data_IF_885172693450
#
_entry.id   IF_885172693450
#
_cell.length_a   1.000
_cell.length_b   1.000
_cell.length_c   1.000
_cell.angle_alpha   90.00
_cell.angle_beta   90.00
_cell.angle_gamma   90.00
#
_symmetry.space_group_name_H-M   'P 1'
#
loop_
_entity.id
_entity.type
_entity.pdbx_description
1 polymer ?
#
# COMPACT_ATOMS: atom_id res chain seq x y z
N UNK A 1 -30.88 -20.83 9.59
CA UNK A 1 -30.16 -19.02 9.33
C UNK A 1 -28.60 -19.24 10.57
N UNK A 2 -27.94 -18.50 10.13
CA UNK A 2 -26.26 -18.51 10.65
C UNK A 2 -26.99 -17.97 11.84
N UNK A 3 -26.16 -18.82 13.07
CA UNK A 3 -26.51 -18.28 14.72
C UNK A 3 -25.35 -16.98 14.61
N UNK A 4 -25.98 -15.99 14.96
CA UNK A 4 -24.93 -14.64 15.33
C UNK A 4 -25.12 -13.67 16.63
N UNK A 5 -24.11 -12.90 17.01
CA UNK A 5 -24.60 -12.01 18.25
C UNK A 5 -23.94 -11.08 17.62
N UNK A 6 -24.73 -8.95 18.20
CA UNK A 6 -24.48 -8.03 17.86
C UNK A 6 -23.79 -7.55 18.85
N UNK A 7 -22.19 -7.29 18.25
CA UNK A 7 -21.47 -6.29 19.21
C UNK A 7 -21.79 -5.05 19.69
N UNK A 8 -22.30 -4.46 20.36
CA UNK A 8 -23.13 -3.08 20.36
C UNK A 8 -24.44 -2.81 20.87
N UNK A 9 -24.85 -2.83 21.85
CA UNK A 9 -25.97 -2.45 22.49
C UNK A 9 -26.24 -0.74 22.64
N UNK A 10 -26.05 -0.27 21.34
CA UNK A 10 -26.18 1.53 21.61
C UNK A 10 -27.17 1.43 20.20
N UNK A 11 -27.56 2.92 20.04
CA UNK A 11 -28.23 3.01 18.75
C UNK A 11 -28.31 2.38 17.57
N UNK A 12 -27.19 2.70 16.99
CA UNK A 12 -26.48 1.76 15.85
C UNK A 12 -26.38 0.28 16.30
N UNK A 13 -26.19 -0.29 17.34
CA UNK A 13 -26.24 -2.02 17.09
C UNK A 13 -27.84 -2.35 16.85
N UNK A 14 -28.65 -1.28 17.57
CA UNK A 14 -30.21 -1.16 17.27
C UNK A 14 -30.78 -0.98 16.07
N UNK A 15 -29.94 -0.54 15.88
CA UNK A 15 -30.55 -0.52 14.06
C UNK A 15 -29.90 -1.23 13.17
N UNK A 16 -28.76 -1.96 13.27
CA UNK A 16 -28.12 -3.09 12.62
C UNK A 16 -29.27 -4.28 12.81
N UNK A 17 -29.61 -5.00 13.85
CA UNK A 17 -30.71 -5.31 13.99
C UNK A 17 -31.72 -5.85 12.97
N UNK A 18 -32.07 -4.49 12.54
CA UNK A 18 -33.62 -4.39 12.05
C UNK A 18 -33.10 -5.13 10.53
N UNK A 19 -31.68 -4.75 10.24
CA UNK A 19 -31.23 -5.57 8.87
C UNK A 19 -31.00 -6.67 8.93
N UNK A 20 -30.21 -7.41 9.95
CA UNK A 20 -29.34 -8.43 10.28
C UNK A 20 -30.34 -9.66 10.31
N UNK A 21 -31.50 -9.52 11.22
CA UNK A 21 -32.53 -9.93 11.52
C UNK A 21 -33.28 -10.91 10.37
N UNK A 22 -33.22 -10.47 9.10
CA UNK A 22 -33.20 -11.72 8.23
C UNK A 22 -32.35 -12.48 7.57
N UNK A 23 -31.29 -11.94 7.84
CA UNK A 23 -30.34 -13.25 7.49
C UNK A 23 -29.49 -14.03 8.18
N UNK A 24 -29.31 -13.31 9.88
CA UNK A 24 -29.18 -14.36 11.03
C UNK A 24 -29.95 -14.82 11.81
N UNK A 25 -30.03 -15.79 12.86
CA UNK A 25 -30.26 -16.19 13.97
C UNK A 25 -30.27 -15.03 15.26
N UNK A 26 -30.28 -14.11 15.41
CA UNK A 26 -29.97 -13.29 16.43
C UNK A 26 -30.13 -13.77 17.80
N UNK A 27 -29.30 -14.63 18.47
CA UNK A 27 -29.18 -14.94 19.79
C UNK A 27 -28.92 -13.90 20.84
N UNK A 28 -27.83 -13.28 20.78
CA UNK A 28 -27.65 -12.62 21.98
C UNK A 28 -27.35 -10.55 21.06
N UNK A 29 -27.22 -10.02 22.23
CA UNK A 29 -26.21 -8.56 22.09
C UNK A 29 -25.09 -8.85 23.05
N UNK A 30 -24.07 -7.84 22.56
CA UNK A 30 -22.76 -8.03 23.64
C UNK A 30 -22.57 -6.50 23.67
N UNK A 31 -22.13 -6.02 24.79
CA UNK A 31 -21.19 -4.77 24.73
C UNK A 31 -20.61 -4.95 26.05
N UNK A 32 -19.63 -3.90 26.22
CA UNK A 32 -18.84 -3.71 27.13
C UNK A 32 -18.89 -2.60 28.61
N UNK A 33 -20.63 -2.06 27.91
CA UNK A 33 -20.94 -0.85 29.35
C UNK A 33 -21.51 -2.07 30.23
N UNK A 34 -21.14 -2.44 31.13
CA UNK A 34 -21.77 -3.07 32.19
C UNK A 34 -23.19 -3.10 32.84
N UNK A 35 -23.82 -2.08 32.58
CA UNK A 35 -25.02 -1.52 33.29
C UNK A 35 -26.20 -1.61 32.18
N UNK A 36 -26.16 -2.25 30.79
CA UNK A 36 -26.61 -2.56 29.71
C UNK A 36 -26.80 -4.18 29.97
N UNK A 37 -25.81 -5.20 30.78
CA UNK A 37 -25.59 -6.21 30.89
C UNK A 37 -26.94 -7.13 31.31
N UNK A 38 -27.64 -7.92 30.94
CA UNK A 38 -28.79 -9.09 31.96
C UNK A 38 -30.28 -8.12 31.12
N UNK A 39 -29.88 -7.18 30.89
CA UNK A 39 -30.90 -6.32 30.09
C UNK A 39 -31.51 -7.05 28.69
N UNK A 40 -32.77 -6.19 28.00
CA UNK A 40 -32.82 -6.97 26.80
C UNK A 40 -33.38 -6.00 25.94
N UNK A 41 -32.87 -6.25 25.09
CA UNK A 41 -32.92 -5.01 23.67
C UNK A 41 -33.84 -5.60 22.56
N UNK A 42 -34.96 -5.60 22.21
CA UNK A 42 -36.23 -6.50 21.52
C UNK A 42 -36.23 -7.52 21.70
N UNK A 43 -35.84 -8.06 23.10
CA UNK A 43 -36.38 -9.48 23.79
C UNK A 43 -35.30 -10.30 23.88
N UNK A 44 -34.24 -9.49 22.77
CA UNK A 44 -33.13 -10.42 22.88
C UNK A 44 -32.12 -9.94 23.86
N UNK A 45 -31.59 -11.00 24.82
CA UNK A 45 -30.41 -10.39 26.26
C UNK A 45 -29.31 -9.69 26.03
N UNK A 46 -28.95 -9.03 26.68
CA UNK A 46 -27.44 -8.44 26.37
C UNK A 46 -26.82 -9.43 27.16
N UNK A 47 -25.78 -9.37 26.99
CA UNK A 47 -24.71 -10.58 27.60
C UNK A 47 -23.13 -9.57 27.81
N UNK A 48 -22.15 -10.08 28.79
CA UNK A 48 -20.64 -9.73 28.38
C UNK A 48 -20.21 -10.29 28.13
N UNK A 49 -18.74 -9.55 27.90
CA UNK A 49 -17.83 -9.75 26.52
C UNK A 49 -17.30 -11.39 27.46
N UNK A 50 -17.35 -12.01 28.78
CA UNK A 50 -16.98 -12.64 29.73
C UNK A 50 -17.86 -14.08 29.09
N UNK A 51 -19.53 -13.78 28.86
CA UNK A 51 -19.99 -15.04 28.60
C UNK A 51 -20.07 -14.89 27.36
N UNK A 52 -19.53 -14.05 26.19
CA UNK A 52 -19.37 -14.01 25.24
C UNK A 52 -18.51 -15.22 24.33
N UNK A 53 -17.28 -15.51 25.67
CA UNK A 53 -16.25 -16.56 25.51
C UNK A 53 -17.10 -18.15 25.33
N UNK A 54 -17.96 -18.28 26.17
CA UNK A 54 -18.29 -19.84 25.22
C UNK A 54 -19.46 -19.60 24.66
N UNK A 55 -19.52 -18.73 23.54
CA UNK A 55 -20.16 -19.03 22.37
C UNK A 55 -19.62 -18.76 21.29
N UNK A 56 -17.92 -19.41 21.09
CA UNK A 56 -16.66 -19.29 19.94
C UNK A 56 -17.47 -19.75 18.83
N UNK A 57 -18.66 -20.67 18.70
CA UNK A 57 -19.51 -21.10 17.36
C UNK A 57 -19.87 -20.34 16.61
N UNK A 58 -20.51 -19.00 17.34
CA UNK A 58 -21.54 -17.86 16.56
C UNK A 58 -20.54 -16.34 16.00
N UNK A 59 -21.12 -16.57 14.93
CA UNK A 59 -20.84 -15.00 14.10
C UNK A 59 -20.74 -14.17 15.15
N UNK A 60 -19.54 -12.83 14.97
CA UNK A 60 -20.22 -12.25 16.12
C UNK A 60 -19.70 -10.69 14.56
N UNK A 61 -20.97 -9.88 15.08
CA UNK A 61 -21.08 -8.92 14.13
C UNK A 61 -20.97 -7.56 14.91
N UNK A 62 -19.83 -6.95 15.01
CA UNK A 62 -20.06 -5.66 15.37
C UNK A 62 -20.12 -4.36 14.77
N UNK A 63 -21.11 -3.99 15.70
CA UNK A 63 -22.10 -2.90 15.11
C UNK A 63 -22.22 -1.59 16.05
N UNK A 64 -20.52 -0.91 16.18
CA UNK A 64 -20.46 0.23 16.66
C UNK A 64 -19.37 1.05 16.11
N UNK A 65 -19.13 2.44 16.68
CA UNK A 65 -18.27 3.34 16.69
C UNK A 65 -16.97 3.12 16.28
N UNK A 66 -16.75 2.22 17.43
CA UNK A 66 -16.04 1.55 18.31
C UNK A 66 -15.46 0.24 18.15
N UNK A 67 -15.82 -0.11 16.54
CA UNK A 67 -15.63 -1.25 16.14
C UNK A 67 -14.11 -1.88 15.97
N UNK A 68 -13.41 -1.20 16.03
CA UNK A 68 -11.79 -1.48 15.60
C UNK A 68 -11.10 -1.99 17.00
N UNK A 69 -11.47 -1.07 18.30
CA UNK A 69 -11.21 -1.75 18.94
C UNK A 69 -11.92 -2.58 19.57
N UNK A 70 -13.48 -3.12 19.46
CA UNK A 70 -13.98 -4.22 19.80
C UNK A 70 -13.55 -5.46 19.13
N UNK A 71 -13.30 -4.83 17.94
CA UNK A 71 -12.62 -6.59 16.80
C UNK A 71 -11.18 -6.84 17.93
N UNK A 72 -10.56 -5.99 17.88
CA UNK A 72 -8.88 -5.77 18.56
C UNK A 72 -9.04 -6.39 19.84
N UNK A 73 -10.16 -6.45 21.09
CA UNK A 73 -10.66 -6.95 21.84
C UNK A 73 -11.12 -8.48 21.78
N UNK A 74 -11.56 -8.83 20.96
CA UNK A 74 -12.05 -10.19 19.93
C UNK A 74 -11.03 -11.15 20.09
N UNK A 75 -10.04 -10.34 19.37
CA UNK A 75 -9.03 -11.17 18.79
C UNK A 75 -7.99 -11.69 19.76
N UNK A 76 -7.87 -10.74 21.32
CA UNK A 76 -7.72 -10.55 22.28
C UNK A 76 -7.90 -11.69 22.93
N UNK A 77 -9.30 -12.11 22.87
CA UNK A 77 -10.05 -13.01 23.94
C UNK A 77 -9.64 -14.31 22.43
N UNK A 78 -9.15 -14.21 21.55
CA UNK A 78 -9.80 -15.69 20.80
C UNK A 78 -10.88 -15.77 20.21
N UNK A 79 -11.34 -14.87 19.82
CA UNK A 79 -12.68 -15.07 18.96
C UNK A 79 -12.24 -14.83 17.69
N UNK A 80 -12.14 -15.47 16.30
CA UNK A 80 -12.04 -14.99 15.29
C UNK A 80 -13.27 -15.19 14.88
N UNK A 81 -14.22 -15.58 14.63
CA UNK A 81 -15.27 -15.47 13.38
C UNK A 81 -15.75 -14.07 13.59
N UNK A 82 -15.51 -13.35 13.10
CA UNK A 82 -15.73 -11.37 12.84
C UNK A 82 -16.41 -11.73 12.24
N UNK A 83 -17.31 -10.27 12.35
CA UNK A 83 -17.58 -9.40 10.89
C UNK A 83 -18.06 -7.80 11.55
N UNK A 84 -18.35 -6.81 10.60
CA UNK A 84 -18.30 -6.01 11.55
C UNK A 84 -19.35 -5.19 10.26
N UNK A 85 -20.27 -3.81 10.49
CA UNK A 85 -20.84 -2.96 9.53
C UNK A 85 -20.33 -1.68 10.62
N UNK A 86 -20.02 -0.94 9.55
CA UNK A 86 -19.34 0.64 9.41
C UNK A 86 -20.48 1.41 9.81
N UNK A 87 -20.63 2.74 10.20
CA UNK A 87 -21.61 3.55 9.45
C UNK A 87 -21.40 4.74 8.16
N UNK A 88 -20.41 4.06 7.75
CA UNK A 88 -20.36 4.59 6.05
C UNK A 88 -20.44 3.54 5.13
N UNK A 89 -20.71 2.19 5.71
CA UNK A 89 -21.42 0.97 4.81
C UNK A 89 -22.14 0.78 5.36
N UNK A 90 -23.23 -0.45 3.82
CA UNK A 90 -24.31 -1.17 4.55
C UNK A 90 -24.21 -2.33 4.46
N UNK A 91 -22.79 -2.68 4.48
CA UNK A 91 -21.79 -4.04 3.82
C UNK A 91 -21.47 -4.39 5.06
N UNK A 92 -21.94 -5.89 5.12
CA UNK A 92 -21.62 -6.86 6.12
C UNK A 92 -19.80 -7.27 5.40
N UNK A 93 -19.13 -6.72 6.72
CA UNK A 93 -17.64 -7.12 6.16
C UNK A 93 -16.97 -8.02 6.90
N UNK A 94 -16.54 -9.44 6.41
CA UNK A 94 -15.89 -10.35 7.40
C UNK A 94 -14.25 -9.76 7.52
N UNK A 95 -14.11 -10.28 8.88
CA UNK A 95 -12.76 -10.39 9.29
C UNK A 95 -12.17 -11.46 9.13
N UNK A 96 -11.29 -11.77 7.55
CA UNK A 96 -10.78 -12.63 7.46
C UNK A 96 -9.47 -12.67 8.10
N UNK A 97 -9.28 -13.31 9.45
CA UNK A 97 -8.42 -13.62 10.32
C UNK A 97 -7.31 -14.41 9.35
N UNK A 98 -7.40 -14.85 8.30
CA UNK A 98 -6.62 -15.68 7.69
C UNK A 98 -5.34 -14.77 7.77
N UNK A 99 -4.15 -14.71 9.03
CA UNK A 99 -3.18 -14.28 8.88
C UNK A 99 -2.07 -14.01 7.67
N UNK A 100 -2.37 -12.80 7.11
CA UNK A 100 -1.64 -12.58 5.89
C UNK A 100 -0.39 -13.60 5.41
N UNK A 101 -0.23 -14.15 4.40
CA UNK A 101 0.49 -15.32 4.29
C UNK A 101 1.95 -14.55 3.54
N UNK A 102 3.10 -15.01 4.61
CA UNK A 102 3.82 -13.92 4.21
C UNK A 102 5.37 -15.57 3.99
N UNK A 103 4.74 -16.99 4.33
CA UNK A 103 5.82 -17.47 4.14
C UNK A 103 5.47 -18.43 2.61
N UNK A 104 4.91 -17.98 1.50
CA UNK A 104 4.91 -18.72 0.30
C UNK A 104 5.46 -18.09 -0.79
N UNK A 105 6.53 -16.77 -0.68
CA UNK A 105 7.50 -16.13 -1.74
C UNK A 105 8.66 -15.95 -0.88
N UNK A 106 9.58 -15.86 -1.96
CA UNK A 106 10.70 -15.12 -1.70
C UNK A 106 11.57 -13.77 -2.13
N UNK A 107 12.04 -12.68 -2.01
CA UNK A 107 12.27 -11.72 -2.06
C UNK A 107 13.12 -11.56 -3.39
N UNK A 108 14.16 -12.77 -3.50
CA UNK A 108 15.74 -12.93 -3.90
C UNK A 108 15.30 -13.87 -4.79
N UNK A 109 14.34 -14.55 -4.88
CA UNK A 109 14.15 -15.57 -6.22
C UNK A 109 13.29 -15.53 -7.00
N UNK A 110 13.75 -14.21 -7.37
CA UNK A 110 13.56 -13.94 -8.95
C UNK A 110 14.52 -14.67 -9.91
N UNK A 111 13.60 -15.51 -10.88
CA UNK A 111 14.03 -15.98 -11.74
C UNK A 111 12.96 -15.85 -12.96
N UNK A 112 14.11 -15.52 -13.92
CA UNK A 112 14.17 -15.41 -14.85
C UNK A 112 13.83 -16.59 -16.01
N UNK A 113 14.05 -17.02 -15.27
CA UNK A 113 14.13 -18.78 -16.69
C UNK A 113 13.07 -19.71 -16.60
N UNK A 114 11.93 -19.15 -15.99
CA UNK A 114 10.30 -19.32 -15.94
C UNK A 114 9.38 -18.71 -16.62
N UNK A 115 9.76 -18.26 -17.35
CA UNK A 115 9.04 -16.91 -18.10
C UNK A 115 8.22 -17.46 -19.53
N UNK A 116 6.75 -17.56 -19.50
CA UNK A 116 6.49 -18.80 -20.58
C UNK A 116 6.39 -17.89 -21.67
N UNK A 117 7.71 -18.39 -22.79
CA UNK A 117 7.56 -17.72 -24.06
C UNK A 117 6.06 -17.99 -24.92
N UNK A 118 5.68 -16.52 -25.05
CA UNK A 118 4.57 -16.06 -25.75
C UNK A 118 4.82 -15.57 -26.97
N UNK A 119 4.91 -16.13 -27.96
CA UNK A 119 5.22 -15.69 -29.35
C UNK A 119 3.91 -15.02 -30.12
N UNK A 120 3.96 -13.44 -29.45
CA UNK A 120 2.67 -12.79 -29.36
C UNK A 120 3.29 -11.09 -29.18
N UNK A 121 2.98 -10.27 -29.65
CA UNK A 121 3.53 -9.12 -29.63
C UNK A 121 2.21 -8.39 -28.70
N UNK A 122 2.80 -7.28 -28.16
CA UNK A 122 2.22 -6.25 -27.12
C UNK A 122 2.98 -4.81 -28.14
N UNK A 123 2.54 -4.30 -28.69
CA UNK A 123 2.57 -2.75 -29.61
C UNK A 123 2.28 -1.35 -28.91
N UNK A 124 0.92 -1.86 -28.55
CA UNK A 124 0.73 -0.48 -28.37
C UNK A 124 -0.33 -0.30 -26.67
N UNK A 125 -0.13 0.15 -25.18
CA UNK A 125 -0.34 0.47 -24.45
C UNK A 125 -0.67 1.83 -23.82
N UNK A 126 -2.44 1.97 -23.64
CA UNK A 126 -2.53 3.08 -23.00
C UNK A 126 -2.71 2.90 -21.50
N UNK A 127 -1.77 3.83 -20.88
CA UNK A 127 -1.96 4.25 -19.31
C UNK A 127 -3.23 5.15 -19.08
N UNK A 128 -4.30 4.70 -18.44
CA UNK A 128 -5.41 5.78 -17.71
C UNK A 128 -5.70 5.95 -16.50
N UNK A 129 -5.32 7.54 -15.87
CA UNK A 129 -5.23 7.61 -14.67
C UNK A 129 -5.86 9.41 -14.57
N UNK A 130 -6.07 9.39 -13.28
CA UNK A 130 -6.93 10.38 -12.53
C UNK A 130 -5.45 11.82 -12.76
N UNK A 131 -4.27 11.24 -12.27
CA UNK A 131 -2.80 12.10 -12.54
C UNK A 131 -1.97 10.92 -12.48
N UNK A 132 -1.03 11.15 -13.04
CA UNK A 132 0.04 10.06 -13.19
C UNK A 132 0.75 9.76 -12.22
N UNK A 133 1.21 8.73 -11.88
CA UNK A 133 1.80 7.88 -10.90
C UNK A 133 3.06 7.69 -11.08
N UNK A 134 4.11 7.69 -10.02
CA UNK A 134 5.72 7.22 -10.27
C UNK A 134 5.78 5.81 -11.01
N UNK A 135 4.80 5.24 -10.33
CA UNK A 135 5.44 3.78 -10.76
C UNK A 135 5.22 3.56 -12.22
N UNK A 136 3.88 3.76 -12.66
CA UNK A 136 3.04 3.80 -13.93
C UNK A 136 4.11 4.88 -15.12
N UNK A 137 4.39 5.85 -14.77
CA UNK A 137 5.78 6.45 -15.03
C UNK A 137 6.82 5.43 -15.74
N UNK A 138 7.37 4.69 -14.67
CA UNK A 138 8.74 3.74 -14.10
C UNK A 138 8.51 2.62 -15.51
N UNK A 139 7.11 1.84 -15.76
CA UNK A 139 6.45 0.80 -16.39
C UNK A 139 6.54 1.17 -17.70
N UNK A 140 5.76 2.89 -17.94
CA UNK A 140 5.79 3.40 -19.26
C UNK A 140 7.00 3.31 -20.33
N UNK A 141 8.10 3.84 -19.32
CA UNK A 141 9.42 3.97 -19.86
C UNK A 141 9.87 2.71 -20.41
N UNK A 142 10.23 1.88 -19.56
CA UNK A 142 10.60 0.26 -19.88
C UNK A 142 9.67 -0.14 -20.99
N UNK A 143 9.16 -0.26 -21.39
CA UNK A 143 7.90 -0.53 -22.20
C UNK A 143 7.99 0.08 -23.73
N UNK A 144 8.04 1.49 -23.39
CA UNK A 144 8.97 1.99 -24.78
C UNK A 144 10.31 1.75 -24.84
N UNK A 145 11.24 1.70 -24.34
CA UNK A 145 12.67 0.93 -24.27
C UNK A 145 12.45 -0.04 -25.35
N UNK A 146 11.58 -1.02 -24.67
CA UNK A 146 11.02 -2.51 -25.68
C UNK A 146 10.88 -2.00 -27.04
N UNK A 147 10.32 -0.95 -27.37
CA UNK A 147 9.64 -0.69 -28.72
C UNK A 147 8.43 -0.67 -28.81
N UNK A 148 7.77 -0.40 -27.55
CA UNK A 148 6.17 -0.75 -27.45
C UNK A 148 5.72 0.75 -27.60
N UNK A 149 4.93 1.30 -28.20
CA UNK A 149 4.48 2.49 -28.22
C UNK A 149 3.39 2.71 -26.77
N UNK A 150 3.81 3.80 -25.68
CA UNK A 150 3.22 3.77 -25.42
C UNK A 150 2.53 5.51 -25.33
N UNK A 151 0.89 5.56 -24.68
CA UNK A 151 0.51 6.80 -24.65
C UNK A 151 -0.40 6.80 -22.80
N UNK A 152 -0.71 8.07 -22.56
CA UNK A 152 -1.37 8.26 -21.21
C UNK A 152 -2.41 8.73 -21.88
N UNK A 153 -3.78 8.69 -20.84
CA UNK A 153 -5.30 9.53 -21.07
C UNK A 153 -5.03 9.75 -19.43
N UNK A 154 -5.30 11.31 -19.23
CA UNK A 154 -5.70 11.56 -17.68
C UNK A 154 -6.95 12.49 -18.04
N UNK A 155 -7.45 12.69 -16.52
CA UNK A 155 -8.95 12.97 -16.14
C UNK A 155 -8.46 14.26 -15.03
N UNK A 156 -7.81 14.32 -14.41
CA UNK A 156 -7.10 15.96 -13.96
C UNK A 156 -6.09 16.30 -13.95
N UNK A 157 -5.02 16.15 -13.46
CA UNK A 157 -3.29 16.69 -13.40
C UNK A 157 -3.07 16.13 -14.95
N UNK A 158 -2.37 17.20 -15.67
CA UNK A 158 -1.67 17.17 -17.07
C UNK A 158 -0.35 16.54 -16.16
N UNK A 159 0.56 14.94 -16.91
CA UNK A 159 1.46 14.38 -16.62
C UNK A 159 2.70 15.35 -16.20
N UNK A 160 3.09 16.60 -17.34
CA UNK A 160 4.40 17.59 -17.13
C UNK A 160 4.27 18.31 -15.56
N UNK A 161 2.86 18.38 -14.77
CA UNK A 161 2.58 19.12 -13.40
C UNK A 161 2.87 18.03 -12.48
N UNK A 162 3.05 16.98 -12.34
CA UNK A 162 2.80 16.18 -11.52
C UNK A 162 4.33 16.03 -10.70
N UNK A 163 5.32 15.51 -11.61
CA UNK A 163 6.80 15.31 -11.57
C UNK A 163 7.65 16.21 -11.93
N UNK A 164 8.74 17.69 -11.66
CA UNK A 164 9.26 17.89 -11.93
C UNK A 164 10.32 17.37 -12.94
N UNK A 165 11.06 17.84 -13.93
CA UNK A 165 11.94 17.54 -14.38
C UNK A 165 12.57 15.76 -15.11
N UNK A 166 10.92 15.43 -15.15
CA UNK A 166 10.78 14.09 -15.91
C UNK A 166 10.78 14.39 -17.49
N UNK A 167 11.21 13.96 -17.87
CA UNK A 167 10.71 13.45 -19.54
C UNK A 167 10.10 12.59 -19.67
N UNK A 168 8.85 12.88 -19.71
CA UNK A 168 7.75 12.05 -20.68
C UNK A 168 7.87 10.62 -21.46
N UNK A 169 7.54 9.68 -21.19
CA UNK A 169 7.70 8.62 -22.23
C UNK A 169 6.46 8.34 -23.39
N UNK A 170 5.36 9.02 -23.12
CA UNK A 170 4.49 8.84 -23.80
C UNK A 170 4.66 9.40 -25.36
N UNK A 171 4.21 9.05 -25.95
CA UNK A 171 3.38 8.99 -27.48
C UNK A 171 2.68 9.87 -27.89
N UNK A 172 1.27 10.15 -26.81
CA UNK A 172 0.51 11.10 -27.09
C UNK A 172 -0.21 10.96 -25.52
N UNK A 173 -0.76 12.18 -25.36
CA UNK A 173 -1.19 12.62 -24.26
C UNK A 173 -2.21 13.17 -24.17
N UNK A 174 -3.74 12.41 -23.89
CA UNK A 174 -4.74 12.77 -23.60
C UNK A 174 -5.77 13.14 -22.67
N UNK A 175 -6.43 13.81 -22.84
CA UNK A 175 -6.84 14.53 -22.08
C UNK A 175 -8.75 14.09 -21.91
N UNK A 176 -9.02 13.26 -21.04
CA UNK A 176 -10.46 12.59 -20.52
C UNK A 176 -11.05 14.10 -20.71
N UNK A 177 -12.33 14.58 -21.31
CA UNK A 177 -13.50 15.01 -21.42
C UNK A 177 -14.34 14.72 -21.28
N UNK A 178 -15.22 14.07 -21.99
CA UNK A 178 -16.01 13.19 -21.47
C UNK A 178 -16.45 11.75 -21.61
N UNK A 179 -17.04 11.36 -20.62
CA UNK A 179 -16.64 9.40 -20.51
C UNK A 179 -17.33 9.27 -21.78
N UNK A 180 -18.57 9.08 -22.56
CA UNK A 180 -18.62 8.89 -24.04
C UNK A 180 -17.89 8.05 -24.78
N UNK A 181 -17.53 9.71 -25.54
CA UNK A 181 -16.70 10.20 -26.20
C UNK A 181 -15.28 9.17 -25.89
N UNK A 182 -14.54 9.34 -24.79
CA UNK A 182 -13.10 8.59 -24.56
C UNK A 182 -13.61 6.89 -24.57
N UNK A 183 -14.62 6.28 -24.03
CA UNK A 183 -15.62 4.96 -24.89
C UNK A 183 -15.05 4.70 -25.78
N UNK A 184 -16.19 5.50 -27.31
CA UNK A 184 -15.77 5.38 -28.08
C UNK A 184 -14.60 5.34 -28.53
N UNK A 185 -13.55 5.94 -28.03
CA UNK A 185 -12.19 6.43 -28.90
C UNK A 185 -11.40 5.27 -28.55
N UNK A 186 -11.89 4.41 -27.13
CA UNK A 186 -11.00 3.69 -26.81
C UNK A 186 -11.55 1.82 -27.56
N UNK A 187 -12.74 2.16 -27.87
CA UNK A 187 -13.41 1.01 -28.92
C UNK A 187 -13.01 1.06 -30.28
N UNK A 188 -12.56 1.96 -30.62
CA UNK A 188 -11.73 2.08 -32.44
C UNK A 188 -10.85 1.96 -32.26
N UNK A 189 -9.82 2.33 -31.13
CA UNK A 189 -8.69 2.33 -31.19
C UNK A 189 -7.66 1.22 -31.37
N UNK A 190 -6.25 1.43 -31.81
CA UNK A 190 -5.60 -0.03 -32.23
C UNK A 190 -4.44 -0.57 -30.76
N UNK A 191 -5.08 0.14 -29.54
CA UNK A 191 -4.50 -0.36 -28.20
C UNK A 191 -4.47 -1.89 -27.88
N UNK A 192 -3.46 -2.69 -27.59
CA UNK A 192 -3.71 -3.66 -27.28
C UNK A 192 -4.25 -3.98 -25.54
N UNK A 193 -3.61 -3.48 -24.97
CA UNK A 193 -3.71 -3.27 -23.26
C UNK A 193 -4.10 -1.66 -23.20
N UNK A 194 -5.15 -2.14 -21.76
CA UNK A 194 -5.71 -0.48 -21.35
C UNK A 194 -4.77 -0.88 -19.91
N UNK A 195 -4.32 0.20 -19.03
CA UNK A 195 -3.35 0.06 -18.08
C UNK A 195 -4.17 1.11 -17.25
N UNK A 196 -4.94 0.43 -16.08
CA UNK A 196 -5.65 1.08 -15.26
C UNK A 196 -4.67 1.58 -14.06
N UNK A 197 -4.25 2.71 -13.19
CA UNK A 197 -3.76 2.92 -12.21
C UNK A 197 -4.58 4.08 -11.30
N UNK A 198 -5.34 3.59 -10.77
CA UNK A 198 -6.31 4.69 -10.30
C UNK A 198 -6.86 4.30 -8.77
N UNK A 199 -6.86 5.66 -7.61
CA UNK A 199 -7.78 5.83 -6.27
C UNK A 199 -8.42 6.72 -6.68
N UNK A 200 -9.49 7.05 -6.10
CA UNK A 200 -10.34 5.94 -6.21
C UNK A 200 -10.77 5.22 -7.47
N UNK A 201 -11.35 3.90 -7.05
CA UNK A 201 -11.17 2.68 -8.62
C UNK A 201 -11.89 3.23 -9.70
N UNK A 202 -13.05 4.19 -9.94
CA UNK A 202 -13.85 4.96 -10.18
C UNK A 202 -13.80 4.55 -12.35
N UNK A 203 -12.69 4.73 -12.16
CA UNK A 203 -12.22 5.25 -13.84
C UNK A 203 -11.68 3.63 -14.40
N UNK A 204 -11.28 2.69 -13.72
CA UNK A 204 -11.75 1.11 -13.72
C UNK A 204 -12.94 0.60 -14.22
N UNK A 205 -13.73 0.96 -13.31
CA UNK A 205 -15.23 0.78 -13.71
C UNK A 205 -15.68 0.93 -14.79
N UNK A 206 -15.43 2.33 -15.44
CA UNK A 206 -15.73 2.74 -16.14
C UNK A 206 -15.00 2.23 -18.03
N UNK A 207 -13.83 1.85 -17.57
CA UNK A 207 -12.70 1.41 -18.28
C UNK A 207 -13.22 -0.58 -19.18
N UNK A 208 -13.71 -0.71 -17.86
CA UNK A 208 -14.41 -2.19 -18.09
C UNK A 208 -15.40 -2.43 -18.93
N UNK A 209 -16.03 -1.52 -19.64
CA UNK A 209 -17.51 -1.05 -20.33
C UNK A 209 -16.49 -1.00 -21.49
N UNK A 210 -15.22 -0.73 -21.82
CA UNK A 210 -14.98 -0.87 -23.67
C UNK A 210 -14.78 -2.34 -24.03
N UNK A 211 -14.22 -2.29 -24.99
CA UNK A 211 -14.12 -3.60 -25.82
C UNK A 211 -12.71 -4.22 -25.59
N UNK A 212 -11.78 -3.47 -24.98
CA UNK A 212 -10.50 -3.66 -24.50
C UNK A 212 -9.95 -4.34 -24.02
N UNK A 213 -8.88 -5.44 -23.45
CA UNK A 213 -8.72 -6.00 -22.11
C UNK A 213 -7.77 -4.68 -21.21
N UNK A 214 -8.84 -4.59 -19.92
CA UNK A 214 -8.23 -3.52 -18.82
C UNK A 214 -7.12 -4.35 -17.89
N UNK A 215 -5.87 -4.12 -17.65
CA UNK A 215 -4.91 -4.08 -16.88
C UNK A 215 -5.85 -3.43 -15.34
N UNK A 216 -6.13 -3.70 -14.09
CA UNK A 216 -6.20 -2.75 -12.71
C UNK A 216 -5.10 -2.95 -12.03
N UNK A 217 -4.40 -2.08 -11.94
CA UNK A 217 -2.65 -2.13 -11.03
C UNK A 217 -3.17 -1.14 -9.74
N UNK A 218 -3.40 -2.07 -8.56
CA UNK A 218 -3.25 -2.04 -7.38
C UNK A 218 -2.77 -1.65 -6.54
N UNK A 219 -2.58 -0.25 -6.17
CA UNK A 219 -1.18 -0.01 -5.41
C UNK A 219 -1.17 -0.38 -3.48
N UNK A 220 -2.39 0.04 -3.01
CA UNK A 220 -2.85 -0.02 -2.01
C UNK A 220 -4.20 -0.52 -2.01
N UNK A 221 -5.13 -1.21 -1.26
CA UNK A 221 -6.32 -1.48 -1.10
C UNK A 221 -7.14 -0.42 -0.46
N UNK A 222 -8.30 0.39 -0.82
CA UNK A 222 -8.82 0.97 0.29
C UNK A 222 -9.41 0.36 0.93
N UNK A 223 -9.95 -0.65 0.96
CA UNK A 223 -10.44 -1.24 2.24
C UNK A 223 -9.83 -1.45 3.36
N UNK A 224 -8.47 -1.84 2.93
CA UNK A 224 -7.59 -2.30 3.80
C UNK A 224 -7.41 -0.65 4.83
N UNK A 225 -7.07 0.60 4.62
CA UNK A 225 -6.48 1.83 4.84
C UNK A 225 -7.83 2.25 6.32
N UNK A 226 -9.23 2.07 6.00
CA UNK A 226 -9.93 2.18 6.57
C UNK A 226 -11.25 2.39 6.20
N UNK A 227 -12.51 3.02 7.45
CA UNK A 227 -13.87 2.77 6.64
C UNK A 227 -13.78 3.35 5.24
N UNK A 228 -14.27 2.92 3.98
CA UNK A 228 -15.04 3.26 2.91
C UNK A 228 -16.23 3.32 2.77
N UNK A 229 -16.72 4.41 1.38
CA UNK A 229 -17.75 4.18 1.42
C UNK A 229 -18.41 2.83 0.61
N UNK A 230 -20.04 2.87 0.62
CA UNK A 230 -21.13 1.80 -0.37
C UNK A 230 -20.08 1.88 -1.63
N UNK A 231 -19.70 3.08 -2.52
CA UNK A 231 -19.22 3.60 -3.69
C UNK A 231 -18.06 2.92 -4.05
N UNK A 232 -17.19 3.08 -2.93
CA UNK A 232 -15.84 2.50 -3.09
C UNK A 232 -16.02 1.02 -2.68
N UNK A 233 -16.50 0.46 -2.08
CA UNK A 233 -16.61 -1.27 -1.66
C UNK A 233 -17.10 -1.82 -3.69
N UNK A 234 -17.67 -0.85 -4.03
CA UNK A 234 -18.68 -1.25 -5.66
C UNK A 234 -17.07 -1.19 -5.99
N UNK A 235 -16.86 -0.14 -6.35
CA UNK A 235 -15.57 0.42 -7.25
C UNK A 235 -14.47 -0.82 -7.14
N UNK A 236 -13.80 -0.93 -5.95
CA UNK A 236 -13.00 -1.82 -5.40
C UNK A 236 -13.31 -2.70 -5.79
N UNK A 237 -14.49 -3.60 -5.65
CA UNK A 237 -15.03 -4.79 -5.87
C UNK A 237 -15.08 -5.15 -7.22
N UNK A 238 -15.76 -4.17 -8.37
CA UNK A 238 -15.57 -4.30 -10.07
C UNK A 238 -14.24 -4.26 -10.60
N UNK A 239 -13.57 -3.40 -9.75
CA UNK A 239 -12.27 -3.07 -10.87
C UNK A 239 -11.21 -4.02 -10.06
N UNK A 240 -11.40 -4.94 -9.13
CA UNK A 240 -10.88 -6.16 -8.99
C UNK A 240 -11.45 -7.32 -9.70
N UNK A 241 -12.15 -7.41 -9.50
CA UNK A 241 -13.17 -8.38 -9.86
C UNK A 241 -13.17 -8.88 -11.67
N UNK A 242 -13.65 -8.07 -12.29
CA UNK A 242 -13.58 -7.58 -13.65
C UNK A 242 -12.90 -7.35 -14.86
N UNK A 243 -11.87 -6.89 -14.40
CA UNK A 243 -10.51 -5.96 -15.05
C UNK A 243 -9.68 -7.83 -15.61
N UNK A 244 -9.41 -7.53 -16.85
CA UNK A 244 -8.59 -8.95 -17.11
C UNK A 244 -7.77 -9.59 -17.01
N UNK A 245 -7.37 -8.17 -15.91
CA UNK A 245 -5.40 -9.14 -15.14
C UNK A 245 -5.60 -8.04 -14.08
N UNK A 246 -4.89 -8.28 -13.09
CA UNK A 246 -4.47 -7.77 -12.23
C UNK A 246 -2.74 -7.09 -11.74
N UNK A 247 -2.65 -6.29 -11.40
CA UNK A 247 -1.03 -6.18 -10.94
C UNK A 247 -1.24 -5.71 -9.36
N UNK A 248 -0.77 -5.99 -8.81
CA UNK A 248 -0.49 -5.81 -7.27
C UNK A 248 1.54 -5.64 -6.69
N UNK A 249 1.44 -4.66 -5.57
CA UNK A 249 2.61 -4.17 -5.11
C UNK A 249 3.27 -5.53 -4.30
N UNK A 250 2.72 -6.34 -4.14
CA UNK A 250 3.24 -7.08 -3.05
C UNK A 250 2.78 -8.48 -3.06
N UNK A 251 3.01 -9.47 -2.67
CA UNK A 251 2.12 -11.09 -2.73
C UNK A 251 1.16 -10.95 -1.09
N UNK A 252 1.49 -10.30 -0.32
CA UNK A 252 0.26 -10.28 0.62
C UNK A 252 -0.73 -9.43 0.19
N UNK A 253 -1.34 -8.06 -0.03
CA UNK A 253 -2.08 -7.37 -0.87
C UNK A 253 -2.48 -8.31 -2.16
N UNK A 254 -2.00 -9.01 -2.61
CA UNK A 254 -2.34 -9.99 -3.57
C UNK A 254 -3.24 -11.38 -3.43
N UNK A 255 -2.36 -12.00 -2.32
CA UNK A 255 -3.20 -13.06 -1.67
C UNK A 255 -4.29 -12.35 -0.88
N UNK A 256 -4.57 -11.31 -0.26
CA UNK A 256 -5.88 -10.80 0.39
C UNK A 256 -6.30 -10.51 -0.94
N UNK A 257 -6.33 -9.66 -2.49
CA UNK A 257 -7.22 -9.50 -3.49
C UNK A 257 -7.53 -10.94 -3.97
N UNK A 258 -7.02 -11.85 -4.05
CA UNK A 258 -7.82 -13.10 -4.51
C UNK A 258 -8.07 -13.85 -3.99
N UNK A 259 -8.19 -13.73 -2.52
CA UNK A 259 -9.36 -13.80 -1.28
C UNK A 259 -10.48 -13.39 -1.19
N UNK A 260 -10.43 -11.91 -1.08
CA UNK A 260 -11.21 -11.25 -1.55
C UNK A 260 -12.17 -11.10 -2.24
N UNK A 261 -11.58 -11.54 -3.56
CA UNK A 261 -12.20 -11.20 -4.97
C UNK A 261 -12.76 -12.45 -5.74
N UNK A 262 -12.22 -13.66 -4.99
CA UNK A 262 -12.42 -15.02 -5.64
C UNK A 262 -11.56 -14.71 -7.05
N UNK A 263 -10.20 -14.25 -7.37
CA UNK A 263 -10.14 -13.75 -8.66
C UNK A 263 -8.64 -14.40 -8.69
N UNK A 264 -8.29 -16.13 -8.60
CA UNK A 264 -7.90 -17.14 -8.64
C UNK A 264 -7.34 -17.81 -10.25
N UNK A 265 -8.61 -17.31 -11.03
CA UNK A 265 -8.47 -17.72 -12.49
C UNK A 265 -8.26 -17.03 -13.38
N UNK A 266 -7.81 -15.88 -13.17
CA UNK A 266 -6.98 -15.12 -14.17
C UNK A 266 -5.68 -14.45 -14.31
N UNK A 267 -5.14 -13.76 -15.19
CA UNK A 267 -3.67 -13.50 -14.82
C UNK A 267 -3.28 -12.30 -13.53
N UNK A 268 -2.54 -12.61 -12.93
CA UNK A 268 -2.20 -11.71 -11.92
C UNK A 268 -0.69 -11.33 -12.05
N UNK A 269 -0.68 -10.43 -11.70
CA UNK A 269 0.88 -9.91 -11.67
C UNK A 269 1.13 -9.27 -9.93
N UNK A 270 2.38 -9.74 -9.45
CA UNK A 270 3.01 -9.35 -8.33
C UNK A 270 4.62 -8.30 -8.78
N UNK A 271 4.63 -6.93 -8.71
CA UNK A 271 5.55 -6.07 -9.15
C UNK A 271 5.51 -4.96 -8.44
N UNK A 272 6.75 -4.85 -7.64
CA UNK A 272 6.85 -3.57 -6.68
C UNK A 272 7.54 -2.52 -7.52
N UNK A 273 7.26 -1.52 -6.20
CA UNK A 273 7.82 0.19 -7.00
C UNK A 273 8.97 0.18 -7.01
N UNK A 274 9.79 -0.68 -8.03
CA UNK A 274 11.16 -0.20 -7.73
C UNK A 274 11.51 0.53 -8.45
N UNK A 275 12.92 0.91 -8.58
CA UNK A 275 13.53 2.31 -9.11
C UNK A 275 13.95 1.93 -10.13
N UNK A 276 14.46 3.03 -11.51
CA UNK A 276 14.93 2.67 -12.65
C UNK A 276 15.96 2.70 -12.61
N UNK A 277 17.06 2.06 -13.54
CA UNK A 277 18.28 1.68 -13.48
C UNK A 277 19.18 3.31 -14.01
N UNK A 278 18.19 4.41 -14.86
CA UNK A 278 18.88 5.29 -15.42
C UNK A 278 18.62 6.13 -14.57
N UNK A 279 18.15 6.17 -13.33
CA UNK A 279 17.59 6.68 -12.01
C UNK A 279 19.22 6.69 -11.21
N UNK A 280 20.15 6.06 -10.97
CA UNK A 280 21.18 5.64 -10.57
C UNK A 280 22.04 7.17 -10.45
N UNK A 281 22.10 7.41 -9.02
CA UNK A 281 23.56 8.55 -8.81
C UNK A 281 24.43 8.85 -9.57
N UNK A 282 24.54 10.00 -10.28
CA UNK A 282 25.78 10.52 -10.92
C UNK A 282 26.98 10.45 -10.53
N UNK A 283 26.82 10.94 -9.03
CA UNK A 283 28.05 10.86 -8.35
C UNK A 283 27.47 11.20 -6.98
N UNK A 284 28.53 10.25 -5.83
CA UNK A 284 28.10 9.69 -4.98
C UNK A 284 28.76 10.65 -3.78
N UNK A 285 27.79 11.67 -2.81
CA UNK A 285 28.55 12.49 -2.17
C UNK A 285 29.77 11.96 -0.70
N UNK A 286 30.16 12.71 -0.31
CA UNK A 286 30.73 12.29 0.88
C UNK A 286 29.88 12.49 2.16
N UNK A 287 30.01 11.47 3.10
CA UNK A 287 28.98 11.21 4.30
C UNK A 287 29.28 12.18 5.33
N UNK A 288 27.71 12.85 5.36
CA UNK A 288 28.20 13.85 6.52
C UNK A 288 28.74 13.17 7.87
N UNK A 289 28.76 12.09 8.30
CA UNK A 289 29.25 11.54 9.32
C UNK A 289 31.02 11.41 9.56
N UNK A 290 31.48 11.65 8.26
CA UNK A 290 33.11 11.51 8.11
C UNK A 290 33.29 12.60 8.58
N UNK A 291 32.42 13.89 8.25
CA UNK A 291 32.98 15.23 8.49
C UNK A 291 32.84 15.66 9.88
N UNK A 292 31.55 14.92 10.68
CA UNK A 292 31.30 15.28 12.24
C UNK A 292 31.57 14.47 13.21
N UNK A 293 31.49 12.95 12.36
CA UNK A 293 31.60 11.80 13.37
C UNK A 293 30.07 11.40 13.64
N UNK A 294 29.14 11.92 13.71
CA UNK A 294 28.04 12.35 14.43
C UNK A 294 26.97 11.23 13.50
N UNK A 295 25.63 10.46 13.35
CA UNK A 295 25.00 9.80 12.76
C UNK A 295 24.33 10.45 11.94
N UNK A 296 23.64 10.15 10.81
CA UNK A 296 23.09 10.63 9.97
C UNK A 296 21.82 9.75 9.12
N UNK A 297 20.44 9.94 9.58
CA UNK A 297 19.82 9.28 9.07
C UNK A 297 18.85 10.13 7.96
N UNK A 298 18.18 9.69 7.03
CA UNK A 298 17.53 10.32 6.02
C UNK A 298 15.85 9.69 5.88
N UNK A 299 15.00 10.19 5.81
CA UNK A 299 13.51 10.35 5.71
C UNK A 299 13.23 10.85 4.40
N UNK A 300 12.80 10.33 3.63
CA UNK A 300 12.06 10.78 2.25
C UNK A 300 9.97 10.81 1.87
N UNK A 301 9.78 11.64 1.87
CA UNK A 301 8.10 11.59 2.16
C UNK A 301 7.29 12.63 2.52
N UNK A 302 6.19 12.88 2.41
CA UNK A 302 5.24 13.58 3.44
C UNK A 302 5.35 13.01 4.59
N UNK A 303 4.94 13.90 5.55
CA UNK A 303 4.78 13.79 7.19
C UNK A 303 3.22 14.33 7.61
N UNK A 304 2.68 13.78 8.03
CA UNK A 304 0.82 14.15 8.39
C UNK A 304 1.06 14.73 10.06
N UNK A 305 0.72 15.73 10.53
CA UNK A 305 0.38 16.12 12.05
C UNK A 305 -0.90 16.18 12.39
N UNK A 306 -1.29 15.34 11.78
CA UNK A 306 -2.91 13.98 12.56
C UNK A 306 -1.89 13.16 13.30
N UNK A 307 -2.06 12.81 14.41
CA UNK A 307 -1.42 11.54 15.61
C UNK A 307 -2.04 10.30 14.77
N UNK A 308 -3.21 10.36 14.41
CA UNK A 308 -3.97 9.12 13.46
C UNK A 308 -3.28 7.96 12.19
N UNK A 309 -2.95 9.10 11.41
CA UNK A 309 -1.89 9.00 10.26
C UNK A 309 -0.82 8.06 10.42
N UNK A 310 -0.57 7.07 9.50
CA UNK A 310 0.26 6.82 9.40
C UNK A 310 1.59 6.92 9.09
N UNK A 311 1.66 8.65 8.67
CA UNK A 311 2.95 9.29 8.25
C UNK A 311 3.47 10.01 9.42
N UNK A 312 2.41 10.53 10.74
CA UNK A 312 2.91 11.05 11.85
C UNK A 312 4.04 10.48 12.29
N UNK A 313 5.24 10.57 11.90
CA UNK A 313 6.46 10.25 12.31
C UNK A 313 7.47 11.21 13.57
N UNK A 314 6.49 11.80 14.25
CA UNK A 314 7.46 13.60 14.69
C UNK A 314 7.66 12.41 16.22
N UNK A 315 6.60 11.63 16.79
CA UNK A 315 7.59 11.09 18.00
C UNK A 315 8.35 9.79 18.00
N UNK A 316 8.63 9.16 16.64
CA UNK A 316 9.76 8.31 16.49
C UNK A 316 10.88 9.35 15.99
N UNK A 317 10.58 10.28 15.43
CA UNK A 317 11.55 11.59 14.93
C UNK A 317 12.38 12.47 16.20
N UNK A 318 11.62 12.32 17.85
CA UNK A 318 12.27 12.94 18.57
C UNK A 318 12.57 11.72 19.32
N UNK A 319 12.23 10.23 18.94
CA UNK A 319 12.85 9.47 20.06
C UNK A 319 14.06 9.16 19.28
N UNK A 320 14.66 9.07 18.16
CA UNK A 320 15.67 8.92 17.13
C UNK A 320 16.26 10.02 17.83
N UNK A 321 16.18 11.64 17.82
CA UNK A 321 16.63 12.39 18.06
C UNK A 321 17.23 12.78 19.22
N UNK A 322 16.82 12.29 20.41
CA UNK A 322 17.24 12.07 21.67
C UNK A 322 18.11 11.49 22.11
N UNK A 323 18.46 10.46 21.18
CA UNK A 323 19.99 9.88 21.03
C UNK A 323 20.90 10.11 20.74
N UNK A 324 20.87 11.72 20.01
CA UNK A 324 22.22 12.26 19.63
C UNK A 324 21.97 11.63 18.06
N UNK A 325 21.33 11.35 17.61
CA UNK A 325 21.34 11.09 16.27
C UNK A 325 20.70 12.06 14.84
N UNK A 326 21.11 12.81 13.94
CA UNK A 326 20.40 13.20 13.53
C UNK A 326 19.52 12.83 12.29
N UNK A 327 18.64 13.24 12.36
CA UNK A 327 17.00 12.87 11.08
C UNK A 327 16.92 14.05 10.44
N UNK A 328 17.25 13.69 9.32
CA UNK A 328 17.46 14.84 7.96
C UNK A 328 16.17 13.95 7.06
N UNK A 329 15.16 15.13 7.04
CA UNK A 329 14.20 14.65 6.19
C UNK A 329 13.66 15.68 4.54
N UNK A 330 13.12 15.05 3.92
CA UNK A 330 13.04 15.63 2.44
C UNK A 330 11.34 15.49 2.40
N UNK A 331 10.69 16.70 1.46
CA UNK A 331 9.01 16.79 1.20
C UNK A 331 8.58 17.09 0.04
N UNK A 332 7.65 16.50 -0.54
CA UNK A 332 7.07 17.17 -1.88
C UNK A 332 6.74 18.06 -1.72
N UNK A 333 6.46 18.76 -1.24
CA UNK A 333 5.92 20.28 -0.78
C UNK A 333 6.77 21.09 0.45
N UNK A 334 6.01 22.71 0.42
CA UNK A 334 6.47 22.94 1.85
C UNK A 334 5.15 22.64 3.03
N UNK A 335 4.96 23.19 4.06
CA UNK A 335 4.27 22.97 5.12
C UNK A 335 4.72 23.71 6.25
N UNK A 336 4.22 24.54 7.10
CA UNK A 336 4.16 24.91 7.81
C UNK A 336 4.42 24.55 9.47
N UNK A 337 4.18 23.09 9.54
CA UNK A 337 4.71 21.65 10.15
C UNK A 337 6.07 21.79 9.73
N UNK A 338 6.44 21.62 8.69
CA UNK A 338 8.02 21.15 8.59
C UNK A 338 9.19 21.71 9.77
N UNK A 339 8.71 23.23 9.27
CA UNK A 339 9.06 23.97 10.02
C UNK A 339 9.31 24.05 11.26
N UNK A 340 8.14 24.34 12.14
CA UNK A 340 7.69 23.55 13.27
C UNK A 340 8.35 22.42 13.62
N UNK A 341 8.83 21.22 12.85
CA UNK A 341 8.74 20.10 13.06
C UNK A 341 10.48 20.37 13.36
N UNK A 342 11.22 20.66 12.39
CA UNK A 342 12.40 21.20 12.64
C UNK A 342 13.19 21.76 13.84
N UNK A 343 11.73 22.74 14.25
CA UNK A 343 12.44 23.56 15.37
C UNK A 343 12.38 23.12 16.42
N UNK A 344 11.57 21.82 17.04
CA UNK A 344 11.37 20.54 17.69
C UNK A 344 12.69 19.94 18.85
N UNK A 345 13.83 20.16 17.70
CA UNK A 345 14.97 19.68 18.36
C UNK A 345 16.34 19.56 17.03
N UNK A 346 17.42 20.09 17.71
CA UNK A 346 18.83 20.59 17.17
C UNK A 346 19.42 19.30 16.31
N UNK A 347 18.66 18.18 16.29
CA UNK A 347 19.32 16.94 15.34
C UNK A 347 17.67 16.19 14.65
N UNK A 348 16.89 17.48 14.39
CA UNK A 348 15.83 16.95 13.66
C UNK A 348 16.36 18.32 12.35
N UNK A 349 16.35 18.16 10.97
CA UNK A 349 16.64 18.49 9.81
C UNK A 349 15.90 18.45 9.12
N UNK A 350 15.34 19.24 8.53
CA UNK A 350 14.14 19.75 7.41
C UNK A 350 15.01 20.18 6.17
N UNK A 351 15.44 19.41 5.22
CA UNK A 351 15.93 19.92 3.99
C UNK A 351 15.20 20.15 2.86
N UNK A 352 13.80 20.52 3.12
CA UNK A 352 13.21 21.16 2.08
C UNK A 352 12.71 20.14 0.83
N UNK A 353 12.15 20.53 -0.12
CA UNK A 353 11.79 20.14 -1.29
C UNK A 353 12.83 19.53 -1.90
N UNK A 354 12.59 18.50 -2.85
CA UNK A 354 14.00 17.80 -3.69
C UNK A 354 13.00 17.36 -4.99
N UNK A 355 13.64 17.16 -6.04
CA UNK A 355 12.94 16.70 -7.50
C UNK A 355 13.57 14.88 -7.28
N UNK A 356 12.90 13.72 -7.39
CA UNK A 356 13.32 12.52 -7.08
C UNK A 356 14.96 12.49 -8.03
N UNK A 357 14.84 12.15 -8.70
CA UNK A 357 16.79 11.75 -9.13
C UNK A 357 17.66 12.98 -8.80
N UNK A 358 17.37 14.49 -8.13
CA UNK A 358 18.54 14.45 -7.46
C UNK A 358 18.22 14.39 -5.83
N UNK A 359 17.06 13.81 -5.32
CA UNK A 359 17.07 13.03 -4.27
C UNK A 359 17.16 12.37 -4.38
N UNK A 360 17.92 11.09 -4.99
CA UNK A 360 18.50 9.83 -4.68
C UNK A 360 20.07 10.83 -4.78
N UNK A 361 20.52 11.38 -5.82
CA UNK A 361 22.20 11.82 -5.08
C UNK A 361 22.37 12.31 -3.78
N UNK A 362 21.35 13.25 -3.44
CA UNK A 362 21.66 13.82 -2.36
C UNK A 362 21.41 12.85 -0.88
N UNK A 363 20.49 12.36 -1.12
CA UNK A 363 20.63 11.10 0.12
C UNK A 363 22.16 10.46 0.43
N UNK A 364 22.86 10.10 -0.58
CA UNK A 364 23.99 9.54 -0.98
C UNK A 364 24.73 9.77 0.32
N UNK A 365 24.69 10.91 1.10
CA UNK A 365 25.69 11.91 1.99
C UNK A 365 25.04 11.37 3.44
N UNK A 366 23.62 10.82 3.47
CA UNK A 366 23.65 10.18 4.72
C UNK A 366 24.07 8.66 5.01
N UNK A 367 24.21 8.13 6.37
CA UNK A 367 24.53 6.77 6.78
C UNK A 367 23.37 5.65 6.27
N UNK A 368 21.65 5.74 6.60
CA UNK A 368 20.78 5.13 6.21
C UNK A 368 19.99 5.68 6.08
N UNK A 369 18.64 4.97 5.22
CA UNK A 369 17.33 5.30 5.06
C UNK A 369 16.40 4.66 6.09
N UNK A 370 15.40 5.40 6.30
CA UNK A 370 14.42 5.09 7.77
C UNK A 370 12.81 5.02 6.67
N UNK A 371 12.54 3.51 6.66
CA UNK A 371 11.54 3.16 6.40
C UNK A 371 10.69 2.86 7.72
N UNK A 372 9.98 4.00 8.52
CA UNK A 372 9.01 3.67 9.66
C UNK A 372 7.92 4.94 9.20
N UNK A 373 7.07 4.28 9.97
CA UNK A 373 5.41 4.55 10.01
C UNK A 373 4.88 4.62 11.53
N UNK A 374 3.75 5.23 11.37
CA UNK A 374 2.77 5.58 12.14
C UNK A 374 1.89 4.26 13.03
N UNK A 375 2.25 3.08 13.59
CA UNK A 375 1.52 1.83 13.06
C UNK A 375 0.51 2.19 14.56
N UNK A 376 -1.09 1.97 14.26
CA UNK A 376 -2.34 1.98 14.84
C UNK A 376 -3.14 1.16 15.03
N UNK A 377 -3.90 0.68 15.49
CA UNK A 377 -4.98 -0.37 15.60
C UNK A 377 -5.64 -0.14 14.09
N UNK A 378 -6.22 1.20 13.78
CA UNK A 378 -7.03 1.35 12.44
C UNK A 378 -6.41 1.25 11.04
N UNK A 379 -4.80 1.60 10.75
CA UNK A 379 -3.99 1.34 9.98
C UNK A 379 -3.30 -0.29 9.98
N UNK A 380 -3.08 -0.75 10.99
CA UNK A 380 -1.74 -2.00 10.95
C UNK A 380 -2.32 -3.03 9.68
N UNK A 381 -3.96 -3.47 9.31
CA UNK A 381 -3.72 -4.45 8.53
C UNK A 381 -3.09 -3.98 6.94
N UNK A 382 -3.10 -2.28 7.08
CA UNK A 382 -3.15 -1.39 5.47
C UNK A 382 -1.55 -1.51 5.68
N UNK A 383 -0.85 -1.60 6.74
CA UNK A 383 0.52 -1.32 6.74
C UNK A 383 1.26 -2.53 6.47
N UNK A 384 0.66 -3.87 7.02
CA UNK A 384 0.99 -4.71 6.90
C UNK A 384 1.21 -5.45 5.40
N UNK A 385 0.53 -4.76 4.73
CA UNK A 385 0.26 -5.03 3.01
C UNK A 385 0.76 -4.21 2.22
N UNK A 386 0.79 -2.62 2.11
CA UNK A 386 1.59 -1.90 1.73
C UNK A 386 3.05 -1.96 1.76
N UNK A 387 4.02 -1.56 0.57
CA UNK A 387 5.11 -1.44 0.33
C UNK A 387 5.63 -0.37 0.00
N UNK A 388 6.68 0.34 1.30
CA UNK A 388 6.73 1.66 0.89
C UNK A 388 7.95 2.31 -0.68
N UNK A 389 7.55 3.02 -1.37
CA UNK A 389 8.39 2.96 -2.29
C UNK A 389 10.24 3.36 -2.24
N UNK A 390 10.39 4.04 -1.08
CA UNK A 390 11.75 4.60 -0.31
C UNK A 390 12.24 3.68 -0.13
N UNK A 391 12.20 2.50 -0.33
CA UNK A 391 12.99 1.04 0.10
C UNK A 391 14.00 0.89 -0.82
N UNK A 392 13.65 1.07 -2.61
CA UNK A 392 14.35 1.15 -3.60
C UNK A 392 14.97 2.26 -3.62
N UNK A 393 14.49 3.44 -3.47
CA UNK A 393 15.72 4.91 -3.65
C UNK A 393 16.37 4.65 -2.48
N UNK A 394 16.50 4.16 -1.34
CA UNK A 394 17.29 4.21 -0.30
C UNK A 394 18.50 3.25 -0.36
N UNK A 395 18.46 2.05 -1.20
CA UNK A 395 19.27 1.42 -2.27
C UNK A 395 20.06 1.76 -3.21
N UNK A 396 18.91 2.92 -4.02
CA UNK A 396 19.66 3.31 -5.29
C UNK A 396 20.55 4.41 -5.22
N UNK A 397 20.27 4.83 -3.43
CA UNK A 397 21.94 5.61 -2.83
C UNK A 397 22.54 4.94 -2.57
N UNK A 398 22.60 4.24 -2.33
CA UNK A 398 23.46 3.11 -1.70
C UNK A 398 23.77 3.01 0.29
N UNK A 399 22.42 3.26 0.53
CA UNK A 399 21.75 3.16 1.83
C UNK A 399 21.17 1.95 2.22
N UNK A 400 21.48 1.31 3.37
CA UNK A 400 20.55 0.47 4.24
C UNK A 400 20.24 0.98 4.96
N UNK A 401 19.02 0.25 5.24
CA UNK A 401 17.49 1.00 5.79
C UNK A 401 17.43 0.18 7.02
N UNK A 402 16.86 1.36 7.85
CA UNK A 402 16.35 1.10 9.21
C UNK A 402 14.75 1.10 9.16
N UNK A 403 13.91 -0.36 9.07
CA UNK A 403 12.29 -0.62 9.09
C UNK A 403 11.39 -0.70 9.93
N UNK A 404 10.62 0.01 10.44
CA UNK A 404 9.63 -0.95 11.45
C UNK A 404 9.16 -1.73 11.72
N UNK A 405 9.07 -2.78 12.76
CA UNK A 405 8.53 -3.91 12.45
C UNK A 405 6.99 -4.56 12.41
N UNK A 406 6.99 -4.47 11.14
CA UNK A 406 5.85 -4.94 10.28
C UNK A 406 6.35 -6.15 9.49
N UNK A 407 6.00 -7.16 9.43
CA UNK A 407 6.05 -8.49 9.00
C UNK A 407 6.80 -9.00 7.57
N UNK A 408 6.13 -7.93 6.83
CA UNK A 408 6.55 -7.64 5.28
C UNK A 408 7.59 -6.80 4.98
N UNK A 409 7.90 -5.49 5.89
CA UNK A 409 9.16 -5.22 6.11
C UNK A 409 10.58 -5.77 7.09
N UNK A 410 10.03 -6.64 7.90
CA UNK A 410 11.02 -7.48 8.13
C UNK A 410 11.28 -8.83 7.59
N UNK A 411 10.54 -9.40 6.92
CA UNK A 411 10.99 -10.38 6.06
C UNK A 411 12.03 -10.01 4.97
N UNK A 412 11.54 -8.62 5.09
CA UNK A 412 12.32 -8.24 3.44
C UNK A 412 13.81 -8.31 4.14
N UNK A 413 13.91 -7.39 4.65
CA UNK A 413 15.25 -6.91 5.25
C UNK A 413 16.08 -8.25 5.74
N UNK A 414 15.71 -9.26 6.28
CA UNK A 414 15.81 -10.64 6.75
C UNK A 414 17.00 -11.58 6.09
N UNK A 415 15.90 -11.47 4.73
CA UNK A 415 15.70 -11.99 3.34
C UNK A 415 16.92 -11.45 2.54
N UNK A 416 16.97 -10.08 2.23
CA UNK A 416 17.88 -9.47 1.55
C UNK A 416 19.29 -8.93 2.40
N UNK A 417 19.00 -9.11 3.53
CA UNK A 417 20.33 -8.44 4.53
C UNK A 417 20.26 -6.85 4.16
N UNK A 418 19.78 -6.24 3.71
CA UNK A 418 19.71 -4.85 3.67
C UNK A 418 19.32 -3.59 4.14
N UNK A 419 19.03 -4.53 5.58
CA UNK A 419 18.82 -3.51 6.54
C UNK A 419 18.77 -4.26 8.04
N UNK A 420 17.62 -3.75 8.97
CA UNK A 420 17.30 -4.41 10.37
C UNK A 420 16.00 -3.28 10.62
N UNK A 421 15.24 -4.28 11.63
CA UNK A 421 13.96 -3.49 12.51
C UNK A 421 14.60 -2.59 13.02
N UNK A 422 13.98 -1.69 13.71
CA UNK A 422 14.43 -1.02 15.00
C UNK A 422 13.04 -0.67 15.52
N UNK A 423 13.92 -1.67 17.13
CA UNK A 423 12.80 -1.50 18.14
C UNK A 423 12.89 -0.01 19.14
N UNK A 424 11.91 0.61 18.73
CA UNK A 424 11.74 2.22 19.80
C UNK A 424 11.38 2.08 21.41
N UNK A 425 11.46 0.95 21.89
CA UNK A 425 11.68 0.65 22.79
C UNK A 425 12.59 0.35 23.74
N UNK A 426 13.59 -0.45 22.79
CA UNK A 426 14.93 -0.98 22.88
C UNK A 426 16.01 0.33 23.05
N UNK A 427 17.13 -0.08 23.29
CA UNK A 427 18.58 0.87 23.05
C UNK A 427 18.54 1.28 21.51
N UNK A 428 18.10 2.52 21.24
CA UNK A 428 18.16 3.26 19.65
C UNK A 428 19.41 3.18 18.77
N UNK A 429 20.27 4.09 19.64
CA UNK A 429 21.52 4.22 19.36
C UNK A 429 22.24 2.80 19.45
N UNK A 430 22.53 1.55 19.64
CA UNK A 430 23.05 0.37 19.48
C UNK A 430 22.26 -0.06 18.17
N UNK A 431 21.07 -0.21 18.04
CA UNK A 431 20.36 -0.78 16.92
C UNK A 431 21.06 0.07 15.53
N UNK A 432 20.81 1.54 15.78
CA UNK A 432 21.03 2.52 14.51
C UNK A 432 22.61 1.73 14.42
N UNK A 433 23.47 2.11 14.88
CA UNK A 433 25.16 1.63 15.17
C UNK A 433 25.21 0.46 14.39
N UNK A 434 24.11 -0.54 14.80
CA UNK A 434 24.35 -1.60 13.92
C UNK A 434 23.90 -2.35 12.47
N UNK A 435 23.22 -1.16 12.39
CA UNK A 435 22.13 -0.98 10.71
C UNK A 435 23.42 -0.24 9.99
N UNK A 436 23.96 0.85 10.69
CA UNK A 436 25.10 1.37 9.57
C UNK A 436 26.14 0.80 9.36
N UNK A 437 26.35 -0.06 9.75
CA UNK A 437 27.69 -1.05 9.60
C UNK A 437 27.23 -2.11 8.55
N UNK A 438 26.14 -2.09 7.85
CA UNK A 438 25.29 -2.63 6.82
C UNK A 438 25.77 -2.15 5.46
N UNK A 439 26.92 -2.70 4.61
CA UNK A 439 27.30 -2.22 3.07
C UNK A 439 26.29 -2.76 2.43
N UNK A 440 25.61 -1.58 1.50
CA UNK A 440 24.72 -1.50 0.08
C UNK A 440 25.49 -1.37 -0.83
N UNK A 441 26.08 -2.41 -1.41
CA UNK A 441 27.49 -2.21 -3.15
C UNK A 441 26.08 -1.32 -4.02
N UNK A 442 27.02 -0.26 -4.69
CA UNK A 442 26.25 0.26 -5.78
C UNK A 442 25.57 -0.47 -6.69
N UNK A 443 25.93 -1.86 -7.31
CA UNK A 443 25.30 -2.91 -8.04
C UNK A 443 24.39 -3.86 -7.24
N UNK A 444 23.63 -3.44 -6.22
CA UNK A 444 23.00 -4.43 -5.62
C UNK A 444 21.40 -4.84 -5.77
N UNK A 445 21.10 -3.05 -6.60
CA UNK A 445 19.33 -3.21 -7.24
C UNK A 445 19.54 -4.28 -8.54
N UNK A 446 20.65 -3.91 -8.87
CA UNK A 446 20.89 -5.06 -10.42
C UNK A 446 21.31 -6.73 -10.16
N UNK A 447 22.05 -6.91 -9.04
CA UNK A 447 22.23 -8.24 -8.34
C UNK A 447 20.39 -8.67 -8.06
N UNK A 448 20.38 -8.03 -7.36
CA UNK A 448 18.79 -8.73 -6.91
C UNK A 448 17.97 -8.60 -7.53
N UNK A 449 18.03 -7.71 -8.81
CA UNK A 449 16.64 -7.52 -10.13
C UNK A 449 15.72 -6.49 -9.47
N UNK A 450 16.06 -6.12 -8.42
CA UNK A 450 15.37 -4.55 -7.66
C UNK A 450 15.09 -3.11 -8.81
N UNK A 451 15.23 -3.23 -9.95
CA UNK A 451 14.91 -2.71 -10.91
C UNK A 451 14.03 -2.90 -11.81
N UNK A 452 13.05 -1.65 -12.12
CA UNK A 452 11.71 -2.22 -13.29
C UNK A 452 11.97 -2.35 -14.54
N UNK A 453 13.62 -1.85 -14.55
CA UNK A 453 14.25 -2.49 -15.83
C UNK A 453 14.04 -3.86 -16.02
N UNK A 454 15.03 -4.79 -14.55
CA UNK A 454 14.77 -6.19 -15.04
C UNK A 454 13.28 -6.88 -14.88
N UNK A 455 12.27 -6.53 -14.46
CA UNK A 455 10.98 -6.62 -14.67
C UNK A 455 10.30 -6.57 -16.46
N UNK A 456 10.89 -5.83 -17.09
CA UNK A 456 10.21 -5.69 -18.02
C UNK A 456 9.77 -6.92 -19.18
N UNK A 457 10.55 -7.76 -19.04
CA UNK A 457 9.80 -9.10 -19.97
C UNK A 457 8.57 -9.96 -19.13
N UNK A 458 8.64 -9.98 -17.96
CA UNK A 458 7.30 -10.39 -17.07
C UNK A 458 6.53 -9.68 -17.20
N UNK A 459 6.85 -7.85 -17.20
CA UNK A 459 5.51 -7.28 -17.34
C UNK A 459 4.77 -7.55 -18.91
N UNK A 460 5.72 -7.34 -19.96
CA UNK A 460 5.47 -8.10 -21.06
C UNK A 460 4.61 -9.27 -21.63
N UNK A 461 4.86 -10.21 -20.43
CA UNK A 461 4.44 -11.68 -21.05
C UNK A 461 3.01 -11.35 -19.82
N UNK A 462 3.00 -10.85 -19.23
CA UNK A 462 1.93 -10.75 -18.61
C UNK A 462 0.59 -9.49 -18.76
N UNK A 463 1.28 -8.82 -20.02
CA UNK A 463 0.38 -8.04 -20.91
C UNK A 463 -0.24 -9.15 -22.10
N UNK A 464 1.02 -10.19 -22.56
CA UNK A 464 0.39 -10.92 -23.96
C UNK A 464 -0.56 -11.90 -22.78
N UNK A 465 -0.35 -12.66 -21.64
CA UNK A 465 -1.44 -13.32 -20.80
C UNK A 465 -2.72 -12.93 -21.10
N UNK A 466 -3.33 -11.40 -21.08
CA UNK A 466 -4.12 -10.61 -20.58
C UNK A 466 -4.92 -10.63 -21.78
N UNK A 467 -4.22 -9.90 -22.99
CA UNK A 467 -4.50 -10.06 -24.38
C UNK A 467 -4.87 -11.00 -25.08
N UNK A 468 -4.47 -12.14 -24.57
CA UNK A 468 -4.50 -13.44 -25.58
C UNK A 468 -4.96 -14.77 -24.55
N UNK A 469 -5.27 -14.85 -23.43
CA UNK A 469 -5.82 -15.85 -22.87
C UNK A 469 -5.04 -17.28 -22.82
N UNK A 470 -3.47 -16.71 -22.43
CA UNK A 470 -2.71 -18.02 -22.65
C UNK A 470 -1.88 -18.63 -21.29
#
# INVERSE_FOLDING_TARGET
>A
MEKAIIFGAGSFGVSSYEKLERDFHIEYFCDNDKNKWGNSIKGIKVISPEELKLLKEHLIIVASTYYLEIIDQLIKMDLFNIAYISFNNSFLQYINDKKLNFNNYNYLSYNTNNLKCIDKKISKVLFVQVSQCIRTYKFALVLKNEGVQVDIAYLDKHPKLTYRDLKLPYANIIKIKEIDDFICFLNESDYDIVHSSNEPDYLTNILIKSNKPIIHDSHDMMSLRGDISNSDIIHEYMANKYSAGNIYVDYPIKNYAVDKFNIKNKPILVLNNFTLEEQRPKKYLNKLSEEDGEIHCVYEGGLSNDKSNHRFLEEKFLKIANNNIHVHFYTVNESKYYGELNNKHKYIHWEGVCSPNKLIEEMTRYDMGLVILNITLKNKNFLETTFPNKVFEYFNSSLPIAVDNLPILSKFVNETKSGKVIKFDDNIYEQIKKIKLINISEDFLEKTGFTTNSHVHELLNFYKEVKYGV
#
